data_IF_734401093085
#
_entry.id   IF_734401093085
#
_cell.length_a   1.000
_cell.length_b   1.000
_cell.length_c   1.000
_cell.angle_alpha   90.00
_cell.angle_beta   90.00
_cell.angle_gamma   90.00
#
_symmetry.space_group_name_H-M   'P 1'
#
loop_
_entity.id
_entity.type
_entity.pdbx_description
1 polymer ?
#
# COMPACT_ATOMS: atom_id res chain seq x y z
N UNK A 1 -3.29 42.03 -7.88
CA UNK A 1 -4.13 41.20 -8.91
C UNK A 1 -3.75 40.10 -8.85
N UNK A 2 -4.23 39.22 -7.77
CA UNK A 2 -3.51 37.34 -7.74
C UNK A 2 -4.31 36.59 -8.92
N UNK A 3 -4.02 35.88 -9.68
CA UNK A 3 -4.56 35.01 -10.36
C UNK A 3 -4.61 33.83 -9.33
N UNK A 4 -6.18 33.46 -9.38
CA UNK A 4 -6.53 32.32 -8.32
C UNK A 4 -5.77 31.18 -9.28
N UNK A 5 -5.33 30.38 -9.01
CA UNK A 5 -4.83 28.94 -10.20
C UNK A 5 -5.65 27.84 -9.73
N UNK A 6 -6.53 27.70 -11.10
CA UNK A 6 -7.08 26.18 -11.01
C UNK A 6 -7.04 25.58 -9.76
N UNK A 7 -8.30 24.49 -9.37
CA UNK A 7 -7.71 23.83 -8.89
C UNK A 7 -7.95 22.25 -9.99
N UNK A 8 -6.70 21.91 -10.40
CA UNK A 8 -6.33 20.55 -11.20
C UNK A 8 -7.42 19.12 -10.51
N UNK A 9 -8.35 19.34 -11.12
CA UNK A 9 -9.51 17.74 -11.40
C UNK A 9 -7.98 16.54 -11.34
N UNK A 10 -8.11 15.79 -9.60
CA UNK A 10 -7.71 14.82 -9.53
C UNK A 10 -8.18 13.99 -10.28
N UNK A 11 -7.94 13.65 -11.81
CA UNK A 11 -8.39 12.39 -12.43
C UNK A 11 -8.69 11.22 -11.67
N UNK A 12 -10.08 10.77 -11.51
CA UNK A 12 -10.17 9.54 -11.06
C UNK A 12 -9.52 8.17 -11.52
N UNK A 13 -8.87 7.42 -10.62
CA UNK A 13 -7.77 6.35 -11.00
C UNK A 13 -9.01 5.14 -11.59
N UNK A 14 -8.31 5.02 -13.01
CA UNK A 14 -9.55 3.55 -13.28
C UNK A 14 -8.73 2.60 -12.51
N UNK A 15 -9.94 1.83 -11.88
CA UNK A 15 -9.53 0.36 -11.20
C UNK A 15 -8.51 -0.19 -12.18
N UNK A 16 -7.57 -0.65 -11.34
CA UNK A 16 -6.84 -1.70 -12.08
C UNK A 16 -6.90 -3.03 -12.25
N UNK A 17 -7.55 -3.66 -12.91
CA UNK A 17 -7.98 -5.03 -13.31
C UNK A 17 -5.96 -5.41 -13.93
N UNK A 18 -6.11 -6.53 -12.88
CA UNK A 18 -4.59 -7.11 -13.07
C UNK A 18 -4.78 -8.39 -13.58
N UNK A 19 -5.67 -8.97 -13.69
CA UNK A 19 -6.23 -10.47 -13.86
C UNK A 19 -7.85 -10.60 -13.80
N UNK A 20 -8.18 -11.40 -14.81
CA UNK A 20 -9.76 -11.62 -15.19
C UNK A 20 -10.43 -11.64 -13.84
N UNK A 21 -9.72 -12.23 -12.39
CA UNK A 21 -10.64 -12.33 -11.10
C UNK A 21 -9.98 -11.29 -10.07
N UNK A 22 -9.27 -10.78 -10.31
CA UNK A 22 -8.59 -9.36 -8.88
C UNK A 22 -8.56 -8.00 -9.33
N UNK A 23 -9.78 -7.34 -8.60
CA UNK A 23 -9.72 -5.76 -8.93
C UNK A 23 -9.16 -5.03 -8.00
N UNK A 24 -8.17 -4.52 -8.52
CA UNK A 24 -7.23 -3.19 -7.45
C UNK A 24 -7.20 -2.16 -7.07
N UNK A 25 -7.91 -1.41 -6.40
CA UNK A 25 -8.80 0.05 -6.28
C UNK A 25 -7.65 0.73 -5.22
N UNK A 26 -7.98 2.09 -5.07
CA UNK A 26 -7.60 3.11 -3.95
C UNK A 26 -8.51 3.14 -2.73
N UNK A 27 -8.49 2.91 -1.81
CA UNK A 27 -9.71 2.89 -0.80
C UNK A 27 -9.84 4.41 -0.79
N UNK A 28 -11.03 5.15 -1.07
CA UNK A 28 -11.56 6.50 -1.06
C UNK A 28 -12.28 6.78 0.52
N UNK A 29 -13.02 5.71 0.86
CA UNK A 29 -13.78 5.76 2.18
C UNK A 29 -13.54 4.81 3.13
N UNK A 30 -13.50 4.76 4.15
CA UNK A 30 -13.85 4.16 5.91
C UNK A 30 -15.45 3.68 5.21
N UNK A 31 -15.50 2.36 5.01
CA UNK A 31 -16.78 1.72 4.83
C UNK A 31 -16.63 0.44 6.06
N UNK A 32 -17.63 0.12 6.86
CA UNK A 32 -17.77 -1.38 7.57
C UNK A 32 -17.30 -2.85 7.12
N UNK A 33 -17.16 -2.78 5.40
CA UNK A 33 -16.17 -3.82 4.76
C UNK A 33 -14.79 -3.64 4.69
N UNK A 34 -14.27 -2.27 5.09
CA UNK A 34 -12.66 -2.21 4.93
C UNK A 34 -12.64 -2.09 6.26
N UNK A 35 -13.20 -2.07 7.60
CA UNK A 35 -13.26 -2.13 8.49
C UNK A 35 -12.82 -3.93 9.09
N UNK A 36 -14.17 -4.33 8.80
CA UNK A 36 -14.16 -6.16 9.05
C UNK A 36 -13.03 -6.64 8.43
N UNK A 37 -12.18 -6.43 6.74
CA UNK A 37 -11.50 -6.86 6.33
C UNK A 37 -10.00 -6.85 6.65
N UNK A 38 -10.03 -5.93 7.75
CA UNK A 38 -8.28 -5.32 8.56
C UNK A 38 -8.79 -6.04 9.99
N UNK A 39 -10.07 -6.12 10.25
CA UNK A 39 -9.90 -7.18 11.48
C UNK A 39 -9.05 -8.56 11.20
N UNK A 40 -9.48 -8.66 10.03
CA UNK A 40 -9.48 -10.14 9.48
C UNK A 40 -7.63 -10.49 8.77
N UNK A 41 -7.46 -9.54 8.20
CA UNK A 41 -5.74 -9.32 7.57
C UNK A 41 -4.95 -8.87 8.62
N UNK A 42 -4.85 -7.91 9.70
CA UNK A 42 -4.04 -7.52 10.34
C UNK A 42 -3.18 -9.17 11.10
N UNK A 43 -3.97 -9.90 11.54
CA UNK A 43 -3.63 -10.68 12.25
C UNK A 43 -2.52 -11.61 11.14
N UNK A 44 -2.80 -11.56 10.20
CA UNK A 44 -1.82 -12.12 8.97
C UNK A 44 -0.84 -11.35 8.67
N UNK A 45 -0.93 -10.17 9.17
CA UNK A 45 0.03 -9.17 8.77
C UNK A 45 1.42 -9.28 10.10
N UNK A 46 1.00 -9.17 10.99
CA UNK A 46 1.65 -8.63 12.40
C UNK A 46 0.92 -9.49 13.69
N UNK A 47 1.88 -10.23 14.01
CA UNK A 47 1.01 -10.95 15.46
C UNK A 47 1.24 -10.02 16.22
N UNK A 48 1.84 -8.42 16.50
CA UNK A 48 1.75 -7.49 17.87
C UNK A 48 1.00 -6.54 17.21
N UNK A 49 0.56 -6.40 16.32
CA UNK A 49 -0.06 -5.32 16.10
C UNK A 49 -1.43 -5.27 17.32
N UNK A 50 -1.64 -4.07 17.41
CA UNK A 50 -3.26 -3.62 18.14
C UNK A 50 -4.33 -3.77 17.23
N UNK A 51 -5.32 -3.94 17.44
CA UNK A 51 -6.64 -3.48 16.41
C UNK A 51 -6.59 -2.26 15.74
N UNK A 52 -6.77 -2.17 14.25
CA UNK A 52 -6.64 -0.90 13.20
C UNK A 52 -8.46 -0.78 13.67
N UNK A 53 -7.97 0.48 13.88
CA UNK A 53 -9.47 1.71 14.67
C UNK A 53 -10.24 2.06 12.98
N UNK A 54 -11.60 2.54 12.70
CA UNK A 54 -11.61 3.12 11.58
C UNK A 54 -11.45 4.46 11.91
N UNK A 55 -11.02 5.27 13.00
CA UNK A 55 -10.08 6.80 12.82
C UNK A 55 -8.52 6.40 12.40
N UNK A 56 -7.94 5.16 12.97
CA UNK A 56 -6.57 4.59 12.36
C UNK A 56 -6.70 4.64 10.33
N UNK A 57 -7.35 4.10 10.04
CA UNK A 57 -7.57 3.34 8.66
C UNK A 57 -8.38 5.31 7.99
N UNK A 58 -8.95 5.70 8.35
CA UNK A 58 -9.45 7.41 8.22
C UNK A 58 -8.16 8.78 7.88
N UNK A 59 -7.69 8.10 8.97
CA UNK A 59 -6.16 9.04 8.86
C UNK A 59 -5.17 8.45 7.76
N UNK A 60 -4.79 7.25 7.50
CA UNK A 60 -4.51 6.85 6.40
C UNK A 60 -4.68 7.30 5.34
N UNK A 61 -6.24 7.71 5.27
CA UNK A 61 -6.46 8.20 3.55
C UNK A 61 -6.54 9.36 3.45
N UNK A 62 -6.77 10.45 4.79
CA UNK A 62 -7.02 11.23 4.84
C UNK A 62 -5.58 12.26 4.38
N UNK A 63 -4.50 11.33 4.25
CA UNK A 63 -3.02 11.81 4.44
C UNK A 63 -2.99 12.01 2.88
N UNK A 64 -2.05 13.13 2.29
CA UNK A 64 -1.93 13.22 1.07
C UNK A 64 -0.70 12.47 0.85
N UNK A 65 -0.04 11.73 1.42
CA UNK A 65 1.13 11.21 1.33
C UNK A 65 1.40 9.52 1.02
N UNK A 66 -0.39 9.03 1.01
CA UNK A 66 -0.51 7.65 1.52
C UNK A 66 -1.51 7.47 0.37
N UNK A 67 -1.81 6.02 -0.14
CA UNK A 67 -2.82 5.45 -0.31
C UNK A 67 -2.96 3.82 -0.06
N UNK A 68 -4.42 4.04 0.37
CA UNK A 68 -4.38 2.35 0.67
C UNK A 68 -5.02 1.61 -0.40
N UNK A 69 -4.21 1.07 -0.95
CA UNK A 69 -4.66 0.12 -2.00
C UNK A 69 -5.07 -1.48 -1.40
N UNK A 70 -6.54 -1.56 -2.09
CA UNK A 70 -6.91 -3.03 -1.56
C UNK A 70 -7.14 -3.62 -2.59
N UNK A 71 -7.43 -5.04 -2.62
CA UNK A 71 -7.45 -5.90 -3.83
C UNK A 71 -8.90 -6.88 -3.54
N UNK A 72 -9.97 -6.89 -4.58
CA UNK A 72 -11.08 -7.53 -4.69
C UNK A 72 -10.95 -9.01 -5.39
N UNK A 73 -11.58 -9.82 -4.65
CA UNK A 73 -11.95 -11.37 -5.88
C UNK A 73 -13.47 -11.52 -5.11
N UNK A 74 -13.45 -12.05 -6.87
CA UNK A 74 -15.50 -12.15 -6.15
C UNK A 74 -16.16 -11.19 -5.46
N UNK A 75 -15.87 -9.92 -5.58
CA UNK A 75 -16.25 -8.62 -4.78
C UNK A 75 -16.08 -8.26 -3.64
N UNK A 76 -15.04 -9.29 -2.86
CA UNK A 76 -14.86 -8.89 -1.23
C UNK A 76 -13.12 -8.88 -1.64
N UNK A 77 -13.20 -8.15 -0.08
CA UNK A 77 -11.62 -7.81 -0.03
C UNK A 77 -10.98 -8.93 0.73
N UNK A 78 -8.97 -9.36 0.01
CA UNK A 78 -8.91 -9.86 0.05
C UNK A 78 -7.06 -9.75 0.50
N UNK A 79 -7.27 -8.37 0.29
CA UNK A 79 -5.78 -8.10 0.35
C UNK A 79 -5.87 -6.37 0.31
N UNK A 80 -4.58 -6.16 1.02
CA UNK A 80 -4.36 -4.71 0.99
C UNK A 80 -3.03 -3.88 1.15
N UNK A 81 -2.39 -3.37 0.59
CA UNK A 81 -1.16 -2.42 0.35
C UNK A 81 -0.83 -1.10 0.74
N UNK A 82 -0.47 -0.41 1.34
CA UNK A 82 -0.32 0.38 1.65
C UNK A 82 1.28 1.57 1.07
N UNK A 83 0.90 2.37 0.17
CA UNK A 83 1.73 2.82 -0.58
C UNK A 83 1.84 4.69 -0.06
N UNK A 84 3.35 4.58 0.23
CA UNK A 84 3.58 6.15 0.94
C UNK A 84 4.23 7.16 0.03
N UNK A 85 3.95 8.27 -1.08
CA UNK A 85 5.00 9.13 -1.43
C UNK A 85 5.12 10.22 -0.80
N UNK A 86 6.29 10.52 -0.85
CA UNK A 86 6.63 11.96 -0.23
C UNK A 86 8.10 12.71 -1.15
N UNK A 87 7.82 13.52 -0.81
CA UNK A 87 8.90 14.78 -1.66
C UNK A 87 10.52 14.60 -1.01
N UNK A 88 11.25 14.38 -1.38
CA UNK A 88 12.30 14.75 -0.79
C UNK A 88 13.56 15.64 -1.78
N UNK A 89 15.12 16.15 -1.39
CA UNK A 89 15.60 17.34 -2.17
C UNK A 89 15.60 16.45 -3.32
N UNK A 90 15.77 14.75 -3.78
CA UNK A 90 16.28 14.62 -4.54
C UNK A 90 15.27 14.19 -5.75
N UNK A 91 14.11 14.49 -5.28
CA UNK A 91 12.84 14.28 -5.94
C UNK A 91 11.80 13.59 -5.21
N UNK A 92 10.84 12.78 -5.81
CA UNK A 92 9.89 12.03 -5.38
C UNK A 92 10.11 10.65 -4.94
N UNK A 93 10.08 9.90 -3.39
CA UNK A 93 10.51 8.69 -3.41
C UNK A 93 8.45 7.83 -3.07
N UNK A 94 8.80 6.54 -3.66
CA UNK A 94 7.40 5.89 -3.12
C UNK A 94 7.99 4.83 -2.08
N UNK A 95 7.40 4.33 -1.12
CA UNK A 95 7.43 3.23 -0.25
C UNK A 95 6.37 2.50 -0.16
N UNK A 96 6.70 1.00 -0.21
CA UNK A 96 5.34 -0.48 0.13
C UNK A 96 5.62 -0.63 1.42
N UNK A 97 4.76 -0.40 1.92
CA UNK A 97 4.33 -0.66 3.75
C UNK A 97 3.16 -1.77 3.45
N UNK A 98 3.11 -2.94 4.23
CA UNK A 98 1.85 -3.82 5.01
C UNK A 98 1.15 -4.72 4.13
N UNK A 99 2.27 -5.04 3.25
CA UNK A 99 1.67 -5.96 2.11
C UNK A 99 1.25 -7.39 2.77
N UNK A 100 -0.09 -7.26 2.56
CA UNK A 100 -1.03 -8.92 2.84
C UNK A 100 -1.90 -8.92 2.26
N UNK A 101 -2.22 -10.28 2.52
CA UNK A 101 -3.11 -11.22 1.16
C UNK A 101 -3.83 -12.16 1.97
N UNK A 102 -5.14 -12.09 2.25
CA UNK A 102 -5.73 -12.90 2.99
C UNK A 102 -5.16 -14.60 2.80
N UNK A 103 -5.12 -15.59 3.47
CA UNK A 103 -4.32 -17.01 3.82
C UNK A 103 -5.74 -17.63 1.89
N UNK A 104 -6.90 -17.48 2.50
CA UNK A 104 -7.58 -18.14 1.26
C UNK A 104 -7.27 -17.78 0.23
N UNK A 105 -6.90 -16.28 -0.09
CA UNK A 105 -6.60 -15.99 -1.11
C UNK A 105 -5.55 -16.17 -2.33
N UNK A 106 -3.99 -16.74 -1.06
CA UNK A 106 -3.45 -17.09 -1.88
C UNK A 106 -3.15 -17.63 -2.75
N UNK A 107 -1.99 -17.86 -3.63
CA UNK A 107 -1.98 -18.41 -5.17
C UNK A 107 -2.74 -17.78 -6.10
N UNK A 108 -3.81 -16.55 -5.71
CA UNK A 108 -4.51 -16.29 -6.94
C UNK A 108 -4.10 -14.67 -7.87
N UNK A 109 -2.69 -14.40 -7.28
CA UNK A 109 -2.23 -13.64 -8.13
C UNK A 109 -2.32 -12.37 -7.61
N UNK A 110 -3.14 -12.01 -6.07
CA UNK A 110 -3.74 -11.07 -5.88
C UNK A 110 -2.20 -9.94 -5.11
N UNK A 111 -1.36 -10.68 -4.82
CA UNK A 111 0.09 -10.02 -4.18
C UNK A 111 0.42 -9.08 -5.48
N UNK A 112 0.56 -9.64 -6.49
CA UNK A 112 1.63 -9.39 -7.43
C UNK A 112 0.50 -8.18 -7.90
N UNK A 113 -1.05 -8.14 -8.26
CA UNK A 113 -1.76 -7.27 -8.67
C UNK A 113 -1.98 -6.03 -7.85
N UNK A 114 -1.77 -6.43 -6.50
CA UNK A 114 -1.22 -4.86 -5.47
C UNK A 114 0.49 -4.31 -6.16
N UNK A 115 1.05 -5.06 -5.98
CA UNK A 115 2.26 -5.05 -6.30
C UNK A 115 2.45 -3.64 -7.21
N UNK A 116 1.83 -4.11 -8.56
CA UNK A 116 1.96 -3.98 -10.03
C UNK A 116 1.04 -2.38 -10.06
N UNK A 117 -0.43 -2.86 -8.60
CA UNK A 117 -0.78 -1.45 -9.05
C UNK A 117 -0.08 -0.02 -7.86
N UNK A 118 0.90 -0.73 -7.24
CA UNK A 118 1.40 0.17 -5.78
C UNK A 118 2.41 0.92 -7.29
N UNK A 119 2.69 0.30 -8.22
CA UNK A 119 4.27 0.93 -8.86
C UNK A 119 3.54 1.58 -9.97
N UNK A 120 2.64 1.49 -10.43
CA UNK A 120 1.69 2.42 -11.25
C UNK A 120 1.27 3.71 -11.04
N UNK A 121 0.47 3.46 -9.74
CA UNK A 121 0.42 4.39 -8.59
C UNK A 121 1.92 5.41 -8.48
N UNK A 122 2.34 4.92 -8.03
CA UNK A 122 3.58 5.69 -7.83
C UNK A 122 4.40 6.70 -8.68
N UNK A 123 3.79 5.94 -10.13
CA UNK A 123 4.21 6.40 -11.69
C UNK A 123 3.66 7.41 -11.93
N UNK A 124 2.58 7.33 -11.74
CA UNK A 124 1.70 8.78 -11.90
C UNK A 124 1.29 9.77 -10.84
N UNK A 125 2.03 9.90 -9.19
CA UNK A 125 2.56 10.36 -8.50
C UNK A 125 3.36 10.96 -8.62
N UNK A 126 4.28 10.76 -9.76
CA UNK A 126 5.65 10.75 -9.90
C UNK A 126 6.94 10.52 -9.20
N UNK A 127 7.01 9.68 -8.93
CA UNK A 127 7.79 8.65 -7.39
C UNK A 127 8.70 8.23 -8.95
N UNK A 128 10.48 8.41 -8.25
CA UNK A 128 11.45 7.97 -9.64
C UNK A 128 11.76 6.52 -8.73
N UNK A 129 11.62 6.02 -7.76
CA UNK A 129 11.92 5.08 -6.99
C UNK A 129 10.76 4.74 -6.52
N UNK A 130 10.31 2.94 -5.91
CA UNK A 130 9.28 2.54 -5.02
C UNK A 130 10.36 1.50 -4.42
N UNK A 131 10.18 1.94 -3.19
CA UNK A 131 11.34 0.67 -2.33
C UNK A 131 9.94 -0.10 -1.91
N UNK A 132 10.79 -1.00 -1.26
CA UNK A 132 10.32 -2.20 -0.25
C UNK A 132 10.76 -2.76 1.01
N UNK A 133 10.94 -3.42 2.02
CA UNK A 133 11.70 -3.95 2.72
C UNK A 133 11.19 -5.53 2.80
N UNK A 134 11.85 -6.50 2.85
CA UNK A 134 11.60 -7.68 2.93
C UNK A 134 12.03 -8.80 3.93
N UNK A 135 11.61 -9.49 4.96
CA UNK A 135 12.58 -10.65 5.38
C UNK A 135 13.22 -11.70 4.38
N UNK A 136 14.03 -12.06 4.62
CA UNK A 136 14.54 -12.80 3.49
C UNK A 136 14.01 -14.37 3.93
N UNK A 137 13.45 -14.72 5.15
CA UNK A 137 12.59 -16.00 5.30
C UNK A 137 11.27 -15.34 4.62
N UNK A 138 10.82 -14.31 3.73
CA UNK A 138 9.34 -14.43 2.95
C UNK A 138 9.97 -14.83 1.64
N UNK A 139 10.43 -16.04 1.46
CA UNK A 139 10.89 -16.08 0.12
C UNK A 139 10.12 -16.09 -1.35
N UNK A 140 8.16 -16.40 -0.96
CA UNK A 140 7.37 -16.74 -1.64
C UNK A 140 7.24 -15.31 -2.42
N UNK A 141 7.25 -13.92 -1.32
CA UNK A 141 7.10 -12.67 -1.63
C UNK A 141 8.42 -12.30 -1.92
N UNK A 142 9.53 -12.67 -1.66
CA UNK A 142 10.55 -11.74 -2.64
C UNK A 142 10.61 -12.61 -3.71
N UNK A 143 10.15 -13.72 -4.19
CA UNK A 143 10.28 -13.99 -5.65
C UNK A 143 9.15 -13.38 -6.85
N UNK A 144 8.04 -12.72 -6.10
CA UNK A 144 6.52 -12.28 -6.50
C UNK A 144 7.62 -10.90 -6.74
N UNK A 145 8.43 -9.92 -5.87
CA UNK A 145 8.91 -8.39 -6.15
C UNK A 145 9.53 -9.13 -7.28
N UNK A 146 10.49 -9.77 -7.21
CA UNK A 146 11.45 -9.89 -8.28
C UNK A 146 10.67 -10.02 -9.61
N UNK A 147 9.77 -10.83 -10.06
CA UNK A 147 8.90 -10.92 -10.82
C UNK A 147 7.94 -9.53 -11.47
N UNK A 148 7.86 -8.94 -10.37
CA UNK A 148 7.34 -7.61 -10.72
C UNK A 148 8.21 -6.17 -11.33
N UNK A 149 9.68 -6.78 -10.82
CA UNK A 149 11.02 -5.95 -11.18
C UNK A 149 11.59 -4.80 -10.66
N UNK A 150 11.12 -5.62 -9.05
CA UNK A 150 12.78 -5.59 -8.07
C UNK A 150 13.31 -6.24 -8.29
N UNK A 151 14.57 -4.89 -7.68
CA UNK A 151 15.89 -5.71 -7.74
C UNK A 151 16.76 -5.19 -6.15
N UNK A 152 17.07 -6.32 -5.41
CA UNK A 152 17.18 -6.50 -4.27
C UNK A 152 18.87 -5.64 -4.39
N UNK A 153 18.46 -4.69 -3.09
CA UNK A 153 19.60 -4.04 -2.52
C UNK A 153 20.72 -4.00 -1.75
N UNK A 154 21.88 -3.96 -2.13
CA UNK A 154 23.09 -4.14 -1.02
C UNK A 154 23.49 -2.91 0.19
N UNK A 155 21.54 -2.75 1.02
CA UNK A 155 21.74 -1.68 1.70
C UNK A 155 21.25 -2.08 3.45
N UNK A 156 21.85 -1.61 4.42
CA UNK A 156 21.71 -1.70 5.31
C UNK A 156 20.38 -1.05 5.94
N UNK A 157 18.74 -1.37 6.70
CA UNK A 157 17.94 -0.80 7.07
C UNK A 157 17.88 -1.17 8.78
N UNK A 158 18.24 0.82 9.38
CA UNK A 158 18.81 0.81 10.42
C UNK A 158 17.00 1.58 11.46
N UNK A 159 16.67 0.58 12.05
CA UNK A 159 15.55 1.40 12.99
C UNK A 159 15.89 1.77 14.47
N UNK A 160 15.14 3.05 14.96
CA UNK A 160 15.43 3.33 15.72
C UNK A 160 13.91 3.48 16.46
N UNK A 161 13.74 3.25 17.96
CA UNK A 161 12.43 3.40 18.67
C UNK A 161 12.48 4.65 19.55
N UNK A 162 12.06 5.70 18.81
CA UNK A 162 11.56 6.95 19.75
C UNK A 162 11.26 6.67 20.66
N UNK A 163 11.95 7.29 22.07
CA UNK A 163 11.75 7.06 23.57
C UNK A 163 10.39 7.50 23.22
N UNK A 164 8.81 6.98 24.23
CA UNK A 164 7.99 7.36 24.40
C UNK A 164 8.03 8.97 25.00
N UNK A 165 7.84 9.83 24.57
CA UNK A 165 7.70 11.00 24.97
C UNK A 165 7.79 11.39 26.56
N UNK A 166 8.33 11.70 27.17
CA UNK A 166 8.25 12.45 28.45
C UNK A 166 7.68 13.40 28.14
N UNK A 167 6.47 13.81 28.77
CA UNK A 167 5.66 15.18 28.67
C UNK A 167 6.17 15.88 29.82
#
# INVERSE_FOLDING_TARGET
MVRAGRADSVRRYDPFVATDDVVVEVAESVDQELVDAWERLLPQLSRSACAVTASALQEILDSNATSLLVARVDGAIVGSLTLAVFPIPTGRRAWIEDVVVDEAARGRGVGEALTRAAVARAAVLGARTVDLTSRPSRAAANRLYQRVGFEARQTTVYRCAPAEGAE
#
